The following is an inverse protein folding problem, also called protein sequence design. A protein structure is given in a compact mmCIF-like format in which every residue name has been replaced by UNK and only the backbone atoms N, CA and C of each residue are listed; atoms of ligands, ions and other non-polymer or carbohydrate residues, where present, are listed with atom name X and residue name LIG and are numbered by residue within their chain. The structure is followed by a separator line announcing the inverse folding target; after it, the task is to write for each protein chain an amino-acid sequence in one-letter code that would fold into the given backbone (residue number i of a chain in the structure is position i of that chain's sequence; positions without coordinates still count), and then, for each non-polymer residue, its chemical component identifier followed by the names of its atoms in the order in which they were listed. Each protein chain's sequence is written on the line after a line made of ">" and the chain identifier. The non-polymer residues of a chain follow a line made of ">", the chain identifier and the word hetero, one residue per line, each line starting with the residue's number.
data_IF_368639977644
#
_entry.id   IF_368639977644
#
_cell.length_a   1.000
_cell.length_b   1.000
_cell.length_c   1.000
_cell.angle_alpha   90.00
_cell.angle_beta   90.00
_cell.angle_gamma   90.00
#
_symmetry.space_group_name_H-M   'P 1'
#
loop_
_entity.id
_entity.type
_entity.pdbx_description
1 polymer ?
#
# COMPACT_ATOMS: atom_id res chain seq x y z
N UNK A 1 35.77 9.59 9.32
CA UNK A 1 34.47 10.27 9.43
C UNK A 1 33.56 9.77 9.92
N UNK A 2 32.97 9.68 11.34
CA UNK A 2 31.74 9.15 12.28
C UNK A 2 30.90 8.36 11.16
N UNK A 3 30.41 7.28 11.02
CA UNK A 3 29.67 6.06 10.67
C UNK A 3 28.48 7.06 11.05
N UNK A 4 27.87 7.20 11.61
CA UNK A 4 26.70 7.59 11.93
C UNK A 4 26.28 9.22 11.10
N UNK A 5 27.42 9.83 10.88
CA UNK A 5 27.26 11.19 10.16
C UNK A 5 27.18 10.74 9.08
N UNK A 6 27.86 10.00 8.28
CA UNK A 6 27.53 9.17 6.84
C UNK A 6 26.24 8.96 6.49
N UNK A 7 25.62 7.85 7.52
CA UNK A 7 23.98 7.42 7.67
C UNK A 7 23.26 8.74 7.90
N UNK A 8 23.34 9.43 8.53
CA UNK A 8 22.59 10.56 8.28
C UNK A 8 22.65 11.63 7.69
N UNK A 9 23.55 11.79 6.56
CA UNK A 9 23.76 12.47 5.30
C UNK A 9 22.84 11.46 4.09
N UNK A 10 22.89 10.38 4.17
CA UNK A 10 22.22 9.14 3.68
C UNK A 10 21.08 9.30 3.55
N UNK A 11 20.44 9.19 4.64
CA UNK A 11 19.08 9.20 4.97
C UNK A 11 18.19 10.57 4.65
N UNK A 12 18.84 11.97 4.71
CA UNK A 12 18.71 13.10 4.60
C UNK A 12 18.63 13.19 2.79
N UNK A 13 19.48 13.04 2.42
CA UNK A 13 19.38 12.84 0.70
C UNK A 13 17.86 12.38 0.10
N UNK A 14 18.14 11.09 0.74
CA UNK A 14 16.73 10.09 0.28
C UNK A 14 15.49 10.85 0.68
N UNK A 15 15.49 11.24 1.30
CA UNK A 15 14.08 11.77 1.97
C UNK A 15 14.11 12.95 1.42
N UNK A 16 14.99 13.62 0.98
CA UNK A 16 14.79 15.12 0.00
C UNK A 16 14.38 14.85 -1.72
N UNK A 17 14.91 13.23 -2.02
CA UNK A 17 14.71 12.99 -3.44
C UNK A 17 13.78 12.22 -3.38
N UNK A 18 12.91 11.41 -2.08
CA UNK A 18 11.74 11.26 -2.34
C UNK A 18 10.35 12.39 -1.94
N UNK A 19 11.09 12.97 -1.44
CA UNK A 19 9.71 14.49 -1.38
C UNK A 19 9.72 15.27 -2.70
N UNK A 20 11.31 15.16 -3.29
CA UNK A 20 11.04 16.02 -4.64
C UNK A 20 10.37 14.97 -6.14
N UNK A 21 10.58 13.57 -5.49
CA UNK A 21 10.27 12.60 -6.71
C UNK A 21 8.33 12.94 -6.43
N UNK A 22 8.19 12.67 -5.72
CA UNK A 22 6.57 12.84 -4.89
C UNK A 22 6.02 14.49 -5.47
N UNK A 23 6.45 15.47 -5.15
CA UNK A 23 5.85 16.77 -6.03
C UNK A 23 5.85 16.56 -7.95
N UNK A 24 6.81 16.22 -8.17
CA UNK A 24 6.97 15.37 -9.28
C UNK A 24 5.85 14.71 -10.11
N UNK A 25 5.57 13.87 -9.25
CA UNK A 25 4.44 13.20 -9.56
C UNK A 25 3.04 13.53 -9.37
N UNK A 26 2.56 15.10 -8.46
CA UNK A 26 1.88 15.52 -8.45
C UNK A 26 0.90 15.53 -10.15
N UNK A 27 1.88 16.04 -10.95
CA UNK A 27 1.61 16.81 -12.55
C UNK A 27 2.05 16.04 -13.27
N UNK A 28 3.20 15.11 -12.96
CA UNK A 28 3.67 14.29 -14.34
C UNK A 28 3.81 12.73 -14.23
N UNK A 29 3.93 12.08 -14.96
CA UNK A 29 3.99 10.57 -15.08
C UNK A 29 5.59 10.44 -14.82
N UNK A 30 5.42 8.86 -14.14
CA UNK A 30 6.69 8.90 -13.63
C UNK A 30 7.61 8.22 -15.15
N UNK A 31 7.48 7.97 -16.38
CA UNK A 31 8.10 7.94 -17.18
C UNK A 31 8.55 9.58 -17.91
N UNK A 32 7.97 10.75 -17.82
CA UNK A 32 8.28 11.92 -17.70
C UNK A 32 9.24 12.67 -17.11
N UNK A 33 9.83 12.02 -15.82
CA UNK A 33 10.21 12.70 -14.62
C UNK A 33 11.80 12.30 -15.04
N UNK A 34 12.66 13.25 -15.04
CA UNK A 34 14.41 13.24 -15.03
C UNK A 34 14.95 13.18 -14.12
N UNK A 35 16.38 12.50 -14.11
CA UNK A 35 17.15 12.96 -12.91
C UNK A 35 17.43 14.39 -12.75
N UNK A 36 17.37 15.18 -14.35
CA UNK A 36 18.30 16.21 -13.81
C UNK A 36 17.32 17.31 -13.51
N UNK A 37 15.61 17.20 -13.74
CA UNK A 37 15.14 17.79 -13.03
C UNK A 37 14.53 17.56 -11.60
N UNK A 38 14.98 16.58 -11.12
CA UNK A 38 14.53 15.96 -9.83
C UNK A 38 16.07 16.47 -8.74
N UNK A 39 16.95 16.67 -9.82
CA UNK A 39 18.29 17.22 -8.83
C UNK A 39 18.22 18.58 -8.08
N UNK A 40 17.65 19.04 -9.99
CA UNK A 40 17.39 20.86 -9.98
C UNK A 40 16.72 20.89 -8.83
N UNK A 41 15.22 20.24 -8.72
CA UNK A 41 14.38 20.58 -7.77
C UNK A 41 15.00 20.55 -6.12
N UNK A 42 15.38 19.38 -5.65
CA UNK A 42 15.93 19.39 -3.96
C UNK A 42 16.99 19.60 -4.25
N UNK A 43 17.79 20.68 -5.00
CA UNK A 43 19.08 21.23 -4.90
C UNK A 43 19.85 20.55 -4.84
N UNK A 44 19.89 19.59 -5.48
CA UNK A 44 21.70 18.34 -5.17
C UNK A 44 22.21 18.44 -6.57
N UNK A 45 23.56 18.20 -6.71
CA UNK A 45 24.21 17.50 -7.85
C UNK A 45 23.54 16.51 -8.33
N UNK A 46 23.77 16.02 -9.86
CA UNK A 46 23.50 14.87 -10.46
C UNK A 46 24.79 13.44 -9.46
N UNK A 47 25.48 13.86 -9.52
CA UNK A 47 26.67 13.00 -9.14
C UNK A 47 25.75 12.27 -7.55
N UNK A 48 25.29 13.24 -6.97
CA UNK A 48 24.68 12.82 -5.41
C UNK A 48 23.48 12.19 -5.85
N UNK A 49 22.95 12.42 -6.49
CA UNK A 49 21.49 11.44 -7.06
C UNK A 49 22.05 9.92 -7.37
N UNK A 50 23.12 10.06 -8.42
CA UNK A 50 24.08 8.85 -8.57
C UNK A 50 25.02 8.06 -7.61
N UNK A 51 25.17 8.74 -6.67
CA UNK A 51 25.62 7.85 -5.54
C UNK A 51 24.52 7.10 -4.91
N UNK A 52 23.16 7.10 -5.11
CA UNK A 52 22.41 6.11 -4.26
C UNK A 52 21.24 5.46 -5.45
N UNK A 53 20.61 5.85 -6.24
CA UNK A 53 20.02 5.40 -7.44
C UNK A 53 21.11 5.52 -8.87
N UNK A 54 20.29 4.34 -9.86
CA UNK A 54 20.99 4.26 -11.31
C UNK A 54 20.37 5.21 -12.31
N UNK A 55 18.88 5.46 -12.18
CA UNK A 55 17.99 6.61 -12.97
C UNK A 55 16.94 6.51 -11.75
N UNK A 56 15.97 6.99 -12.34
CA UNK A 56 14.44 7.18 -11.83
C UNK A 56 13.98 5.96 -11.55
N UNK A 57 13.77 4.84 -12.66
CA UNK A 57 13.16 3.80 -12.55
C UNK A 57 13.75 2.79 -11.39
N UNK A 58 14.89 3.14 -11.09
CA UNK A 58 15.97 2.19 -9.93
C UNK A 58 14.99 2.53 -8.53
N UNK A 59 15.32 4.22 -8.62
CA UNK A 59 14.87 5.04 -7.33
C UNK A 59 13.81 4.25 -6.65
N UNK A 60 12.38 4.42 -8.15
CA UNK A 60 11.21 4.06 -7.75
C UNK A 60 11.14 2.29 -7.14
N UNK A 61 12.09 1.53 -7.50
CA UNK A 61 11.97 -0.31 -7.87
C UNK A 61 12.11 -0.19 -6.20
N UNK A 62 13.50 0.86 -5.52
CA UNK A 62 13.57 0.91 -4.46
C UNK A 62 12.77 1.22 -3.29
N UNK A 63 11.95 2.33 -4.01
CA UNK A 63 11.01 2.82 -2.59
C UNK A 63 9.60 1.27 -2.87
N UNK A 64 9.34 1.01 -3.78
CA UNK A 64 7.99 0.19 -4.28
C UNK A 64 8.54 -1.24 -3.43
N UNK A 65 9.34 -1.58 -3.20
CA UNK A 65 9.89 -2.68 -2.77
C UNK A 65 10.44 -2.74 -1.12
N UNK A 66 10.49 -0.89 -0.72
CA UNK A 66 10.39 -1.02 0.80
C UNK A 66 9.02 -1.26 1.49
N UNK A 67 7.97 -0.18 0.47
CA UNK A 67 6.83 -0.24 0.69
C UNK A 67 6.26 -1.52 0.55
N UNK A 68 6.36 -2.60 -0.07
CA UNK A 68 5.99 -3.88 -0.33
C UNK A 68 6.10 -4.64 0.93
N UNK A 69 6.98 -4.04 1.14
CA UNK A 69 8.36 -4.83 2.73
C UNK A 69 7.48 -4.75 3.76
N UNK A 70 7.60 -3.56 4.05
CA UNK A 70 6.14 -2.65 5.43
C UNK A 70 4.79 -3.30 5.28
N UNK A 71 4.17 -3.11 3.93
CA UNK A 71 2.86 -3.94 4.29
C UNK A 71 2.72 -5.18 4.36
N UNK A 72 4.09 -5.97 3.61
CA UNK A 72 3.81 -7.55 3.87
C UNK A 72 3.88 -7.90 5.73
N UNK A 73 4.78 -7.18 5.96
CA UNK A 73 4.88 -7.37 7.45
C UNK A 73 4.04 -6.78 8.20
N UNK A 74 3.20 -5.72 7.95
CA UNK A 74 1.80 -5.40 8.53
C UNK A 74 0.26 -6.04 8.00
N UNK A 75 0.53 -6.94 7.06
CA UNK A 75 -0.18 -7.92 7.01
C UNK A 75 -0.12 -8.83 7.97
N UNK A 76 0.97 -9.28 8.59
CA UNK A 76 1.42 -10.70 9.19
C UNK A 76 0.90 -11.94 8.57
N UNK A 77 1.36 -12.79 9.72
CA UNK A 77 0.72 -14.11 8.82
C UNK A 77 0.01 -14.77 8.64
N UNK A 78 -0.42 -15.87 7.81
CA UNK A 78 -2.01 -16.34 7.34
C UNK A 78 -2.32 -16.91 8.83
N UNK A 79 -2.80 -16.39 9.47
CA UNK A 79 -3.97 -16.86 10.40
C UNK A 79 -4.94 -17.54 9.87
N UNK A 80 -4.92 -19.30 10.24
CA UNK A 80 -6.58 -19.90 9.84
C UNK A 80 -7.48 -19.70 10.47
N UNK A 81 -8.41 -19.43 10.32
CA UNK A 81 -9.60 -18.20 11.18
C UNK A 81 -10.94 -19.75 11.79
N UNK A 82 -10.39 -21.23 11.47
CA UNK A 82 -10.95 -21.77 11.84
C UNK A 82 -10.61 -22.74 13.01
N UNK A 83 -9.05 -21.69 13.67
CA UNK A 83 -9.19 -22.49 14.65
C UNK A 83 -8.68 -21.41 15.88
N UNK A 84 -9.61 -20.26 15.59
CA UNK A 84 -9.52 -19.16 16.96
C UNK A 84 -10.91 -18.90 16.71
N UNK A 85 -11.93 -18.31 17.63
CA UNK A 85 -13.20 -17.78 18.18
C UNK A 85 -13.51 -16.64 17.09
N UNK A 86 -14.35 -17.10 16.78
CA UNK A 86 -14.97 -15.57 15.81
C UNK A 86 -14.74 -14.07 16.63
N UNK A 87 -14.79 -13.69 17.74
CA UNK A 87 -14.42 -12.78 18.80
C UNK A 87 -12.93 -12.38 18.39
N UNK A 88 -12.32 -13.26 18.30
CA UNK A 88 -10.58 -13.01 18.39
C UNK A 88 -9.72 -13.12 16.69
N UNK A 89 -11.10 -13.48 15.72
CA UNK A 89 -10.60 -13.40 14.14
C UNK A 89 -11.01 -11.88 14.14
N UNK A 90 -12.08 -11.07 14.86
CA UNK A 90 -12.08 -10.11 14.49
C UNK A 90 -11.44 -9.27 14.91
N UNK A 91 -10.81 -9.43 16.32
CA UNK A 91 -10.01 -8.23 16.83
C UNK A 91 -8.17 -8.43 16.02
N UNK A 92 -7.92 -9.56 15.59
CA UNK A 92 -6.98 -10.03 14.61
C UNK A 92 -7.02 -9.12 13.43
N UNK A 93 -8.27 -9.16 13.08
CA UNK A 93 -8.26 -8.37 11.40
C UNK A 93 -8.43 -6.94 11.51
N UNK A 94 -8.83 -6.42 13.22
CA UNK A 94 -9.05 -4.88 13.16
C UNK A 94 -7.62 -4.37 13.09
N UNK A 95 -7.04 -5.55 14.32
CA UNK A 95 -5.31 -5.26 14.44
C UNK A 95 -4.47 -4.87 13.05
N UNK A 96 -5.01 -5.97 12.27
CA UNK A 96 -4.49 -5.78 11.00
C UNK A 96 -4.75 -4.57 9.69
N UNK A 97 -5.44 -4.24 9.92
CA UNK A 97 -6.33 -3.28 9.56
C UNK A 97 -5.48 -2.21 10.21
N UNK A 98 -5.42 -1.63 11.20
CA UNK A 98 -5.11 -0.86 12.00
C UNK A 98 -3.49 -0.38 11.52
N UNK A 99 -2.98 -1.48 11.40
CA UNK A 99 -1.42 -1.52 10.76
C UNK A 99 -0.99 -1.07 9.46
N UNK A 100 -2.24 -1.52 8.76
CA UNK A 100 -2.03 -0.93 7.05
C UNK A 100 -2.37 0.55 7.19
N UNK A 101 -3.36 0.99 7.84
CA UNK A 101 -4.40 2.26 7.65
C UNK A 101 -2.95 3.34 8.13
N UNK A 102 -2.16 2.79 9.76
CA UNK A 102 -1.33 3.53 9.69
C UNK A 102 -0.07 3.34 8.99
N UNK A 103 0.52 2.42 8.40
CA UNK A 103 1.72 2.51 7.24
C UNK A 103 1.30 3.31 6.74
N UNK A 104 0.00 3.39 5.72
CA UNK A 104 -0.43 4.24 5.15
C UNK A 104 -0.36 5.80 5.41
N UNK A 105 -0.69 6.34 6.30
CA UNK A 105 -0.66 7.48 7.02
C UNK A 105 0.77 7.90 7.16
N UNK A 106 1.50 7.18 7.91
CA UNK A 106 2.91 7.17 7.96
C UNK A 106 3.87 7.93 6.36
N UNK A 107 3.17 6.88 5.14
CA UNK A 107 3.87 7.15 3.73
C UNK A 107 2.88 7.40 3.12
N UNK A 108 1.74 8.59 3.36
CA UNK A 108 0.90 8.82 2.40
C UNK A 108 1.43 9.75 0.74
N UNK A 109 2.16 10.29 1.55
CA UNK A 109 2.70 11.25 0.27
C UNK A 109 2.84 10.42 -0.94
N UNK A 110 3.95 9.53 -0.81
CA UNK A 110 4.49 8.40 -1.73
C UNK A 110 3.09 7.17 -2.02
N UNK A 111 2.33 6.99 -0.90
CA UNK A 111 1.30 6.28 -1.36
C UNK A 111 0.44 6.76 -1.93
N UNK A 112 0.05 7.87 -2.27
CA UNK A 112 -0.69 8.80 -2.59
C UNK A 112 -0.55 8.74 -4.11
N UNK A 113 1.03 9.52 -4.18
CA UNK A 113 1.69 9.52 -5.66
C UNK A 113 2.07 8.09 -6.49
N UNK A 114 2.61 6.94 -5.51
CA UNK A 114 2.09 5.55 -6.27
C UNK A 114 0.53 4.67 -7.05
N UNK A 115 -0.48 5.23 -5.68
CA UNK A 115 -1.70 4.80 -6.32
C UNK A 115 -2.47 5.63 -7.14
N UNK A 116 -1.97 6.81 -7.21
CA UNK A 116 -2.74 8.14 -8.06
C UNK A 116 -2.73 7.80 -9.42
N UNK A 117 -3.41 8.46 -10.19
CA UNK A 117 -3.72 8.71 -11.71
C UNK A 117 -2.41 8.46 -12.53
N UNK A 118 -1.17 9.19 -12.15
CA UNK A 118 0.18 8.84 -12.53
C UNK A 118 0.91 8.33 -12.07
N UNK A 119 0.58 7.30 -10.75
CA UNK A 119 1.34 6.44 -10.50
C UNK A 119 1.69 5.41 -11.41
N UNK A 120 2.24 4.46 -10.77
CA UNK A 120 2.63 3.26 -11.07
C UNK A 120 1.89 2.28 -11.30
N UNK A 121 1.09 1.73 -12.45
CA UNK A 121 0.53 0.24 -12.55
C UNK A 121 1.06 -0.95 -11.91
N UNK A 122 2.26 -0.45 -12.11
CA UNK A 122 2.74 -2.29 -11.66
C UNK A 122 3.13 -1.97 -10.09
N UNK A 123 3.04 -1.18 -9.36
CA UNK A 123 3.47 -1.19 -8.01
C UNK A 123 1.57 -1.39 -7.87
N UNK A 124 0.41 -0.92 -8.37
CA UNK A 124 -1.05 -1.31 -8.31
C UNK A 124 -0.96 -2.62 -8.12
N UNK A 125 -0.81 -3.36 -9.46
CA UNK A 125 -0.46 -5.23 -9.55
C UNK A 125 0.10 -5.71 -8.64
N UNK A 126 1.41 -5.13 -8.16
CA UNK A 126 2.07 -6.43 -7.01
C UNK A 126 0.82 -5.90 -5.93
N UNK A 127 0.50 -4.94 -5.12
CA UNK A 127 -0.32 -4.66 -3.93
C UNK A 127 -1.29 -5.52 -4.24
N UNK A 128 -2.14 -5.54 -5.27
CA UNK A 128 -3.15 -6.34 -5.60
C UNK A 128 -2.75 -7.63 -5.71
N UNK A 129 -1.59 -8.22 -6.37
CA UNK A 129 -1.76 -9.61 -5.86
C UNK A 129 -1.48 -9.99 -4.45
N UNK A 130 -0.67 -9.43 -3.41
CA UNK A 130 -0.55 -9.45 -2.38
C UNK A 130 -1.93 -9.81 -1.75
N UNK A 131 -2.98 -8.61 -1.93
CA UNK A 131 -4.23 -8.57 -1.42
C UNK A 131 -5.16 -9.85 -1.74
N UNK A 132 -4.99 -10.09 -3.30
CA UNK A 132 -5.30 -11.03 -3.84
C UNK A 132 -4.71 -12.71 -3.30
N UNK A 133 -3.64 -12.70 -2.90
CA UNK A 133 -3.32 -13.95 -2.24
C UNK A 133 -3.59 -14.52 -0.60
N UNK A 134 -3.92 -13.13 0.11
CA UNK A 134 -4.79 -13.05 1.49
C UNK A 134 -5.90 -13.50 1.09
N UNK A 135 -6.67 -13.00 0.19
CA UNK A 135 -7.95 -13.46 0.04
C UNK A 135 -8.64 -14.63 -0.50
N UNK A 136 -7.96 -15.06 -1.19
CA UNK A 136 -7.71 -16.46 -2.20
C UNK A 136 -7.45 -17.76 -0.57
N UNK A 137 -6.58 -17.29 0.18
CA UNK A 137 -6.54 -17.53 0.98
C UNK A 137 -7.16 -18.12 1.82
N UNK A 138 -7.86 -16.87 2.43
CA UNK A 138 -9.46 -16.53 3.38
C UNK A 138 -10.70 -17.61 2.75
N UNK A 139 -10.47 -17.29 1.58
CA UNK A 139 -12.04 -18.45 0.64
C UNK A 139 -11.57 -19.37 1.03
N UNK A 140 -10.45 -19.89 0.66
CA UNK A 140 -10.24 -21.41 0.48
C UNK A 140 -10.48 -22.18 1.82
N UNK A 141 -10.30 -21.23 2.79
CA UNK A 141 -10.82 -22.02 4.07
C UNK A 141 -12.15 -21.98 4.73
N UNK A 142 -12.75 -20.74 4.28
CA UNK A 142 -14.60 -20.47 4.67
C UNK A 142 -15.41 -20.59 3.51
N UNK A 143 -15.13 -20.81 2.23
CA UNK A 143 -15.81 -20.80 1.12
C UNK A 143 -16.96 -22.54 1.34
N UNK A 144 -17.92 -22.38 1.53
CA UNK A 144 -18.69 -23.77 1.59
C UNK A 144 -18.35 -24.40 0.15
N UNK A 145 -18.78 -25.18 0.16
CA UNK A 145 -19.00 -25.86 -1.54
C UNK A 145 -19.89 -25.53 -2.33
N UNK A 146 -20.58 -23.95 -1.79
CA UNK A 146 -22.00 -23.61 -2.72
C UNK A 146 -21.48 -22.64 -3.82
N UNK A 147 -20.14 -22.55 -4.02
CA UNK A 147 -19.70 -21.77 -4.67
C UNK A 147 -18.81 -22.52 -6.03
N UNK A 148 -18.61 -22.16 -7.72
CA UNK A 148 -17.38 -22.95 -7.94
C UNK A 148 -16.44 -21.96 -7.91
N UNK A 149 -15.19 -22.82 -8.48
CA UNK A 149 -13.47 -22.32 -8.41
C UNK A 149 -14.09 -20.41 -9.41
N UNK A 150 -14.90 -20.74 -10.75
CA UNK A 150 -14.86 -19.06 -11.34
C UNK A 150 -15.66 -17.96 -10.43
N UNK A 151 -16.72 -18.41 -9.16
CA UNK A 151 -17.58 -17.96 -8.57
C UNK A 151 -16.48 -17.39 -7.56
N UNK A 152 -15.76 -18.15 -7.10
CA UNK A 152 -14.39 -17.78 -5.88
C UNK A 152 -13.56 -16.46 -6.45
N UNK A 153 -12.93 -16.91 -7.43
CA UNK A 153 -12.44 -15.97 -8.36
C UNK A 153 -12.80 -14.85 -8.83
N UNK A 154 -14.46 -14.42 -9.18
CA UNK A 154 -15.22 -13.44 -9.04
C UNK A 154 -15.49 -12.49 -7.79
N UNK A 155 -15.54 -13.14 -7.07
CA UNK A 155 -15.49 -12.93 -5.22
C UNK A 155 -14.16 -12.12 -5.11
N UNK A 156 -13.14 -12.58 -4.96
CA UNK A 156 -11.80 -12.44 -5.18
C UNK A 156 -11.45 -11.03 -6.05
N UNK A 157 -12.00 -11.46 -6.95
CA UNK A 157 -11.72 -9.71 -7.80
C UNK A 157 -12.59 -8.45 -7.82
N UNK A 158 -13.90 -8.96 -6.71
CA UNK A 158 -14.28 -7.91 -6.66
C UNK A 158 -13.83 -7.16 -5.23
N UNK A 159 -13.22 -8.26 -4.05
CA UNK A 159 -12.85 -7.44 -2.87
C UNK A 159 -11.31 -6.64 -2.81
N UNK A 160 -10.50 -7.48 -4.28
CA UNK A 160 -9.85 -6.79 -4.27
C UNK A 160 -9.64 -5.48 -5.45
N UNK A 161 -10.39 -5.31 -5.65
CA UNK A 161 -10.95 -4.40 -6.11
C UNK A 161 -11.38 -2.88 -5.84
N UNK A 162 -12.31 -3.64 -4.69
CA UNK A 162 -12.85 -2.58 -3.28
C UNK A 162 -11.94 -2.27 -2.40
N UNK A 163 -10.92 -3.06 -2.25
CA UNK A 163 -9.77 -2.54 -1.38
C UNK A 163 -8.94 -1.59 -1.93
N UNK A 164 -8.29 -1.85 -3.45
CA UNK A 164 -7.74 -0.93 -3.62
C UNK A 164 -8.57 0.70 -3.92
N UNK A 165 -9.96 0.20 -4.00
CA UNK A 165 -10.48 1.07 -4.82
C UNK A 165 -10.77 2.88 -3.43
N UNK A 166 -11.02 1.46 -2.35
CA UNK A 166 -11.51 2.71 -1.13
C UNK A 166 -10.13 3.48 -1.04
N UNK A 167 -8.89 2.61 -0.34
CA UNK A 167 -7.76 3.26 -0.76
C UNK A 167 -7.41 4.33 -1.23
N UNK A 168 -7.36 4.19 -2.81
CA UNK A 168 -7.17 4.98 -3.40
C UNK A 168 -7.96 6.63 -3.05
N UNK A 169 -9.33 6.23 -3.19
CA UNK A 169 -10.33 7.44 -2.51
C UNK A 169 -9.85 7.88 -1.47
N UNK A 170 -9.58 7.27 -0.48
CA UNK A 170 -9.17 8.09 0.71
C UNK A 170 -8.11 8.44 0.56
N UNK A 171 -6.63 8.08 0.23
CA UNK A 171 -5.29 9.19 0.03
C UNK A 171 -5.54 10.27 -0.65
N UNK A 172 -6.59 10.56 -2.08
CA UNK A 172 -6.45 11.18 -3.24
C UNK A 172 -8.11 12.27 -2.67
N UNK A 173 -8.68 11.90 -1.98
CA UNK A 173 -9.58 12.54 -1.48
C UNK A 173 -9.55 13.38 -0.31
N UNK A 174 -9.08 15.26 -0.44
CA UNK A 174 -8.63 15.46 0.93
C UNK A 174 -9.64 16.04 2.05
N UNK A 175 -10.94 15.81 1.32
CA UNK A 175 -12.10 16.00 2.04
C UNK A 175 -12.23 14.54 3.42
N UNK A 176 -12.59 13.49 2.90
CA UNK A 176 -12.44 12.06 3.18
C UNK A 176 -11.36 12.14 4.27
N UNK A 177 -10.18 12.00 3.84
CA UNK A 177 -8.50 11.94 4.52
C UNK A 177 -8.60 12.91 5.96
N UNK A 178 -9.19 13.92 5.68
CA UNK A 178 -9.52 14.79 6.79
C UNK A 178 -10.35 14.29 8.27
N UNK A 179 -11.09 13.91 7.52
CA UNK A 179 -12.48 13.19 8.44
C UNK A 179 -12.05 11.86 8.94
N UNK A 180 -10.96 11.24 8.64
CA UNK A 180 -10.97 9.38 8.68
C UNK A 180 -9.94 9.26 8.86
N UNK A 181 -9.56 9.16 10.06
CA UNK A 181 -7.96 8.39 10.79
C UNK A 181 -8.02 7.16 10.73
N UNK A 182 -6.73 5.98 10.41
CA UNK A 182 -6.50 5.11 10.50
C UNK A 182 -7.44 4.51 11.30
N UNK A 183 -7.58 4.42 12.52
CA UNK A 183 -8.89 4.04 13.73
C UNK A 183 -10.10 3.82 12.89
N UNK A 184 -10.78 5.05 12.54
CA UNK A 184 -11.81 5.26 11.61
C UNK A 184 -11.91 3.92 10.42
N UNK A 185 -11.16 4.14 9.36
CA UNK A 185 -11.08 3.46 7.98
C UNK A 185 -11.02 1.82 8.82
N UNK A 186 -9.67 1.53 9.72
CA UNK A 186 -10.00 0.04 10.07
C UNK A 186 -11.16 -0.66 10.53
N UNK A 187 -11.85 0.21 11.21
CA UNK A 187 -13.55 -0.19 11.80
C UNK A 187 -14.40 -0.31 10.38
N UNK A 188 -14.32 0.42 9.77
CA UNK A 188 -15.74 0.89 8.52
C UNK A 188 -14.68 -0.11 7.49
N UNK A 189 -13.83 -0.91 7.30
CA UNK A 189 -13.26 -2.32 6.46
C UNK A 189 -13.66 -3.03 7.07
N UNK A 190 -13.70 -3.44 8.30
CA UNK A 190 -13.68 -4.35 9.21
C UNK A 190 -15.50 -4.47 8.91
N UNK A 191 -16.07 -3.79 9.09
CA UNK A 191 -17.48 -3.33 8.54
C UNK A 191 -17.69 -3.89 7.11
N UNK A 192 -17.58 -3.05 6.39
CA UNK A 192 -17.55 -4.02 5.22
C UNK A 192 -17.34 -5.35 4.89
N UNK A 193 -16.52 -6.00 4.88
CA UNK A 193 -16.07 -7.06 5.17
C UNK A 193 -17.23 -7.81 5.50
N UNK A 194 -17.32 -8.03 7.24
CA UNK A 194 -18.68 -8.21 7.89
C UNK A 194 -20.24 -8.20 6.98
N UNK A 195 -20.22 -7.02 6.85
CA UNK A 195 -21.32 -6.92 5.79
C UNK A 195 -21.66 -7.43 4.58
N UNK A 196 -20.39 -7.70 3.64
CA UNK A 196 -20.42 -8.49 2.72
C UNK A 196 -20.63 -10.37 2.84
N UNK A 197 -19.91 -11.35 4.49
CA UNK A 197 -19.77 -12.20 4.63
C UNK A 197 -21.85 -12.36 4.94
N UNK A 198 -22.25 -11.41 5.52
CA UNK A 198 -23.86 -11.50 6.14
C UNK A 198 -24.71 -11.49 4.29
N UNK A 199 -24.00 -10.86 3.77
CA UNK A 199 -24.98 -11.95 2.46
C UNK A 199 -24.39 -12.77 1.78
N UNK A 200 -23.65 -14.12 2.64
CA UNK A 200 -23.42 -15.30 2.17
C UNK A 200 -22.74 -15.57 1.64
N UNK A 201 -22.17 -14.69 0.80
CA UNK A 201 -20.57 -14.39 -0.01
C UNK A 201 -19.46 -15.47 0.44
N UNK A 202 -19.12 -15.01 2.14
CA UNK A 202 -17.97 -15.50 3.09
C UNK A 202 -19.32 -15.83 4.26
N UNK A 203 -19.33 -17.36 3.85
CA UNK A 203 -19.97 -17.95 5.07
C UNK A 203 -20.24 -19.28 5.39
#
# INVERSE_FOLDING_TARGET
>A
MNKEKKDRRIRKTEKQLLDGLTYLMETKSINDITVRELADIVDINRSTFYLHYQDIYDMIEHIENDLIEKFTDALGPKVNPNIISAASQEEEFLKIMKSIFNLLLENRTICKALLGRNGDIKFVNKISKIVSDRIQYILNLVASKKYSDTDLELVESYFVAGCIGLVQHWLNDEKTYANSDAEHMSKLFVDLIKSSSALGVIG
#
